data_IF_986940628235
#
_entry.id   IF_986940628235
#
_cell.length_a   1.000
_cell.length_b   1.000
_cell.length_c   1.000
_cell.angle_alpha   90.00
_cell.angle_beta   90.00
_cell.angle_gamma   90.00
#
_symmetry.space_group_name_H-M   'P 1'
#
loop_
_entity.id
_entity.type
_entity.pdbx_description
1 polymer ?
#
# COMPACT_ATOMS: atom_id res chain seq x y z
N UNK A 1 -56.75 8.09 -65.86
CA UNK A 1 -56.62 7.97 -63.98
C UNK A 1 -55.52 7.06 -63.84
N UNK A 2 -54.30 8.14 -63.25
CA UNK A 2 -52.68 7.01 -62.49
C UNK A 2 -53.12 7.68 -61.33
N UNK A 3 -52.11 6.77 -60.10
CA UNK A 3 -52.42 7.50 -58.84
C UNK A 3 -50.86 7.83 -58.46
N UNK A 4 -51.30 9.15 -57.65
CA UNK A 4 -50.06 9.90 -57.15
C UNK A 4 -49.14 8.94 -55.92
N UNK A 5 -48.34 9.03 -56.08
CA UNK A 5 -46.75 8.37 -55.63
C UNK A 5 -46.58 9.58 -54.46
N UNK A 6 -47.04 9.36 -53.26
CA UNK A 6 -46.83 9.98 -51.90
C UNK A 6 -45.61 9.01 -51.33
N UNK A 7 -44.49 9.98 -51.13
CA UNK A 7 -43.50 10.02 -50.45
C UNK A 7 -43.34 10.42 -49.30
N UNK A 8 -43.29 8.91 -48.38
CA UNK A 8 -43.29 9.12 -46.58
C UNK A 8 -42.02 8.62 -46.54
N UNK A 9 -40.75 9.47 -46.55
CA UNK A 9 -39.78 9.39 -45.64
C UNK A 9 -39.59 9.84 -44.37
N UNK A 10 -39.93 8.75 -43.88
CA UNK A 10 -39.65 9.07 -41.81
C UNK A 10 -38.20 8.86 -42.01
N UNK A 11 -37.27 9.39 -41.84
CA UNK A 11 -35.88 8.97 -41.32
C UNK A 11 -35.99 8.66 -40.34
N UNK A 12 -36.28 7.28 -39.47
CA UNK A 12 -35.80 6.51 -38.42
C UNK A 12 -34.37 6.81 -38.42
N UNK A 13 -33.75 7.51 -38.00
CA UNK A 13 -32.23 8.11 -37.91
C UNK A 13 -32.66 7.52 -36.36
N UNK A 14 -32.14 5.78 -35.98
CA UNK A 14 -31.96 5.34 -34.71
C UNK A 14 -30.50 6.09 -34.16
N UNK A 15 -30.62 6.49 -33.41
CA UNK A 15 -29.18 7.83 -33.14
C UNK A 15 -28.73 6.58 -31.74
N UNK A 16 -27.26 6.56 -32.82
CA UNK A 16 -26.47 5.39 -31.93
C UNK A 16 -25.91 5.90 -30.89
N UNK A 17 -26.23 7.28 -30.80
CA UNK A 17 -25.55 8.13 -29.19
C UNK A 17 -26.53 7.74 -28.13
N UNK A 18 -28.16 7.16 -28.37
CA UNK A 18 -28.70 7.02 -27.18
C UNK A 18 -28.23 5.34 -26.87
N UNK A 19 -28.12 4.97 -27.15
CA UNK A 19 -27.54 3.30 -26.53
C UNK A 19 -25.96 3.55 -25.45
N UNK A 20 -25.55 4.47 -25.89
CA UNK A 20 -23.67 4.49 -25.20
C UNK A 20 -24.74 5.46 -23.91
N UNK A 21 -25.39 6.22 -23.80
CA UNK A 21 -26.07 6.97 -22.87
C UNK A 21 -26.54 5.87 -21.68
N UNK A 22 -27.16 4.89 -22.42
CA UNK A 22 -27.72 3.19 -21.06
C UNK A 22 -27.36 2.97 -20.53
N UNK A 23 -26.04 2.78 -21.07
CA UNK A 23 -24.67 2.02 -20.06
C UNK A 23 -24.42 2.67 -19.05
N UNK A 24 -24.66 3.44 -18.33
CA UNK A 24 -24.52 4.73 -17.37
C UNK A 24 -24.92 4.13 -16.28
N UNK A 25 -26.07 3.54 -16.31
CA UNK A 25 -27.12 2.80 -15.16
C UNK A 25 -26.92 1.32 -15.22
N UNK A 26 -25.97 0.83 -15.60
CA UNK A 26 -26.22 -0.91 -14.70
C UNK A 26 -26.77 -0.54 -13.59
N UNK A 27 -27.91 -1.53 -12.92
CA UNK A 27 -28.59 -1.81 -11.66
C UNK A 27 -27.39 -2.34 -10.88
N UNK A 28 -26.78 -1.34 -9.81
CA UNK A 28 -25.88 -2.16 -9.19
C UNK A 28 -26.90 -3.22 -8.24
N UNK A 29 -26.25 -4.67 -8.29
CA UNK A 29 -26.89 -5.60 -8.17
C UNK A 29 -26.64 -5.79 -6.78
N UNK A 30 -28.17 -6.60 -6.36
CA UNK A 30 -28.71 -6.45 -4.79
C UNK A 30 -26.99 -7.08 -3.73
N UNK A 31 -26.51 -7.73 -4.51
CA UNK A 31 -24.73 -8.17 -3.79
C UNK A 31 -24.02 -7.16 -3.87
N UNK A 32 -23.65 -5.85 -4.91
CA UNK A 32 -22.44 -4.78 -5.05
C UNK A 32 -22.98 -3.92 -3.61
N UNK A 33 -24.35 -3.58 -3.65
CA UNK A 33 -24.98 -2.72 -2.89
C UNK A 33 -24.69 -3.50 -1.14
N UNK A 34 -24.72 -4.62 -1.01
CA UNK A 34 -24.73 -5.28 0.19
C UNK A 34 -22.64 -5.27 0.21
N UNK A 35 -22.45 -5.51 -0.29
CA UNK A 35 -20.41 -5.25 -0.61
C UNK A 35 -19.69 -3.97 -0.04
N UNK A 36 -20.30 -2.73 -0.87
CA UNK A 36 -20.11 -1.69 -0.28
C UNK A 36 -21.15 -1.67 0.88
N UNK A 37 -22.01 -1.46 1.37
CA UNK A 37 -22.34 -1.50 2.93
C UNK A 37 -21.14 -2.02 3.95
N UNK A 38 -20.81 -3.19 3.97
CA UNK A 38 -19.72 -3.89 4.44
C UNK A 38 -18.46 -3.63 4.50
N UNK A 39 -18.05 -2.94 3.50
CA UNK A 39 -17.01 -2.10 3.16
C UNK A 39 -16.77 -0.92 3.85
N UNK A 40 -17.81 -0.23 4.07
CA UNK A 40 -17.90 1.40 4.89
C UNK A 40 -18.38 0.87 6.21
N UNK A 41 -18.58 0.00 6.29
CA UNK A 41 -18.39 -0.56 7.72
C UNK A 41 -17.20 -0.92 8.36
N UNK A 42 -16.54 -1.96 7.74
CA UNK A 42 -14.96 -2.30 7.81
C UNK A 42 -14.31 -1.28 8.00
N UNK A 43 -14.27 -0.38 6.95
CA UNK A 43 -13.71 1.03 7.22
C UNK A 43 -13.46 1.89 8.02
N UNK A 44 -15.04 2.15 9.23
CA UNK A 44 -15.24 2.72 10.45
C UNK A 44 -14.62 1.61 11.51
N UNK A 45 -14.87 0.15 11.57
CA UNK A 45 -14.11 -0.39 12.14
C UNK A 45 -12.88 0.01 12.31
N UNK A 46 -11.96 -0.21 11.11
CA UNK A 46 -10.50 -0.15 10.76
C UNK A 46 -10.07 1.59 11.44
N UNK A 47 -10.51 2.32 11.55
CA UNK A 47 -10.70 3.81 11.89
C UNK A 47 -9.93 3.75 13.28
N UNK A 48 -11.31 2.94 14.32
CA UNK A 48 -11.28 2.47 15.53
C UNK A 48 -9.89 1.37 16.19
N UNK A 49 -9.16 1.18 15.43
CA UNK A 49 -7.80 0.62 15.88
C UNK A 49 -6.78 1.36 15.22
N UNK A 50 -7.05 2.57 14.73
CA UNK A 50 -5.79 3.33 14.81
C UNK A 50 -5.59 4.45 16.17
N UNK A 51 -4.24 4.65 16.17
CA UNK A 51 -3.29 5.43 16.71
C UNK A 51 -4.24 7.07 17.01
N UNK A 52 -4.23 7.99 17.86
CA UNK A 52 -4.85 8.98 17.76
C UNK A 52 -4.14 9.97 16.51
N UNK A 53 -2.70 9.98 16.63
CA UNK A 53 -1.98 10.49 15.88
C UNK A 53 -2.20 10.16 14.25
N UNK A 54 -2.62 9.08 14.48
CA UNK A 54 -2.71 8.38 12.38
C UNK A 54 -4.70 9.36 12.63
N UNK A 55 -5.37 8.93 13.53
CA UNK A 55 -6.72 9.50 13.32
C UNK A 55 -6.49 11.39 12.88
N UNK A 56 -5.88 12.28 13.72
CA UNK A 56 -5.63 13.40 13.19
C UNK A 56 -5.22 13.58 12.07
N UNK A 57 -4.47 12.78 11.37
CA UNK A 57 -3.77 13.49 10.03
C UNK A 57 -4.77 13.37 8.99
N UNK A 58 -5.91 12.29 9.30
CA UNK A 58 -7.35 11.79 8.17
C UNK A 58 -8.05 13.12 8.25
N UNK A 59 -7.94 13.78 8.94
CA UNK A 59 -9.19 15.33 9.31
C UNK A 59 -10.41 14.59 8.86
N UNK A 60 -10.43 13.76 9.96
CA UNK A 60 -12.47 13.28 9.71
C UNK A 60 -12.90 14.08 10.27
N UNK A 61 -14.69 14.13 9.49
CA UNK A 61 -15.46 14.98 10.55
C UNK A 61 -15.61 14.96 12.05
N UNK A 62 -16.21 15.41 12.46
CA UNK A 62 -16.38 15.56 14.09
C UNK A 62 -17.16 14.26 14.42
N UNK A 63 -17.96 13.99 13.74
CA UNK A 63 -18.80 13.13 13.92
C UNK A 63 -18.05 11.76 14.09
N UNK A 64 -17.33 11.78 13.06
CA UNK A 64 -16.87 10.48 12.58
C UNK A 64 -15.71 10.09 13.60
N UNK A 65 -15.09 11.33 14.08
CA UNK A 65 -13.60 11.31 15.01
C UNK A 65 -14.31 11.11 16.43
N UNK A 66 -15.33 11.57 17.08
CA UNK A 66 -16.28 11.59 17.63
C UNK A 66 -16.55 10.07 18.65
N UNK A 67 -17.46 9.01 17.09
CA UNK A 67 -17.63 7.94 17.07
C UNK A 67 -16.70 7.14 17.52
N UNK A 68 -15.05 7.14 16.58
CA UNK A 68 -14.15 6.49 16.56
C UNK A 68 -13.58 6.40 17.80
N UNK A 69 -13.73 7.94 18.61
CA UNK A 69 -12.84 7.98 20.21
C UNK A 69 -13.62 6.92 21.08
N UNK A 70 -14.87 6.97 20.51
CA UNK A 70 -15.79 6.59 21.48
C UNK A 70 -16.36 4.55 21.94
N UNK A 71 -15.51 4.87 20.37
CA UNK A 71 -15.59 3.39 20.52
C UNK A 71 -14.74 2.20 21.57
N UNK A 72 -13.70 3.15 22.16
CA UNK A 72 -12.65 2.59 23.37
C UNK A 72 -13.81 2.78 24.50
N UNK A 73 -14.77 3.25 24.86
CA UNK A 73 -15.70 3.08 26.13
C UNK A 73 -16.46 1.95 26.05
N UNK A 74 -16.50 1.45 24.51
CA UNK A 74 -17.69 -0.07 25.09
C UNK A 74 -17.25 -1.19 24.74
N UNK A 75 -17.82 -1.53 26.10
CA UNK A 75 -17.02 -2.61 26.88
C UNK A 75 -17.83 -3.63 26.29
N UNK A 76 -19.35 -3.87 26.26
CA UNK A 76 -20.54 -4.62 25.58
C UNK A 76 -20.44 -5.24 24.40
N UNK A 77 -20.07 -6.51 24.23
CA UNK A 77 -20.23 -7.25 22.57
C UNK A 77 -21.55 -6.39 21.80
N UNK A 78 -22.62 -6.41 22.77
CA UNK A 78 -23.68 -5.98 22.10
C UNK A 78 -24.16 -4.63 21.58
N UNK A 79 -23.17 -3.72 22.71
CA UNK A 79 -23.51 -2.36 22.47
C UNK A 79 -22.16 -2.16 21.05
N UNK A 80 -20.61 -3.11 21.37
CA UNK A 80 -20.16 -2.60 20.06
C UNK A 80 -20.60 -3.07 18.44
N UNK A 81 -21.39 -4.42 18.66
CA UNK A 81 -22.12 -4.59 17.34
C UNK A 81 -23.24 -3.73 17.03
N UNK A 82 -24.00 -2.75 17.32
CA UNK A 82 -24.85 -1.53 17.26
C UNK A 82 -23.99 -0.66 17.21
N UNK A 83 -22.79 -0.39 17.62
CA UNK A 83 -21.58 1.05 17.64
C UNK A 83 -21.12 0.83 16.37
N UNK A 84 -20.63 -0.17 15.50
CA UNK A 84 -20.03 -0.53 14.23
C UNK A 84 -21.05 -0.54 13.00
N UNK A 85 -22.06 -0.45 13.58
CA UNK A 85 -23.34 -0.74 12.50
C UNK A 85 -23.81 1.27 12.07
N UNK A 86 -23.38 2.22 13.72
CA UNK A 86 -23.58 3.00 13.78
C UNK A 86 -22.10 4.23 12.73
N UNK A 87 -21.14 3.18 13.00
CA UNK A 87 -19.82 4.06 12.28
C UNK A 87 -20.04 3.73 10.96
N UNK A 88 -20.58 2.67 10.14
CA UNK A 88 -20.94 1.70 8.64
C UNK A 88 -21.67 2.94 8.48
N UNK A 89 -22.74 3.48 9.18
CA UNK A 89 -23.56 4.32 8.54
C UNK A 89 -23.40 6.16 8.55
N UNK A 90 -22.03 6.41 9.19
CA UNK A 90 -21.84 7.27 8.91
C UNK A 90 -20.52 7.35 8.02
N UNK A 91 -19.99 6.59 8.12
CA UNK A 91 -18.85 6.26 6.86
C UNK A 91 -19.68 6.31 5.46
N UNK A 92 -20.94 6.57 5.43
CA UNK A 92 -21.61 6.19 4.24
C UNK A 92 -22.45 8.25 3.43
N UNK A 93 -22.47 8.51 4.63
CA UNK A 93 -22.83 9.75 4.73
C UNK A 93 -21.53 10.36 4.85
N UNK A 94 -20.30 10.21 4.72
CA UNK A 94 -18.73 10.97 4.58
C UNK A 94 -18.03 10.52 3.09
N UNK A 95 -17.33 11.61 2.45
CA UNK A 95 -16.49 11.47 1.03
C UNK A 95 -15.18 10.47 2.03
N UNK A 96 -15.03 9.19 1.67
CA UNK A 96 -14.59 8.52 1.95
C UNK A 96 -13.13 8.24 1.50
N UNK A 97 -13.31 8.88 0.37
CA UNK A 97 -11.95 9.17 -1.04
C UNK A 97 -10.65 9.26 -0.07
N UNK A 98 -10.38 10.39 0.28
CA UNK A 98 -9.09 11.01 0.80
C UNK A 98 -8.84 10.37 2.01
N UNK A 99 -9.79 9.44 2.74
CA UNK A 99 -9.57 8.34 3.76
C UNK A 99 -8.87 7.25 3.45
N UNK A 100 -9.34 6.72 2.15
CA UNK A 100 -8.84 5.41 1.54
C UNK A 100 -7.13 5.56 0.92
N UNK A 101 -7.55 6.99 0.08
CA UNK A 101 -6.02 7.14 -0.37
C UNK A 101 -4.94 6.58 0.44
N UNK A 102 -5.29 7.79 1.74
CA UNK A 102 -4.08 7.97 2.53
C UNK A 102 -4.08 6.87 3.57
N UNK A 103 -5.16 6.11 3.78
CA UNK A 103 -4.90 4.63 4.48
C UNK A 103 -4.17 3.67 3.40
N UNK A 104 -4.19 3.30 2.19
CA UNK A 104 -3.54 3.15 1.37
C UNK A 104 -2.14 3.36 0.97
N UNK A 105 -1.48 4.43 1.05
CA UNK A 105 -0.40 4.87 1.55
C UNK A 105 0.17 4.20 2.58
N UNK A 106 -0.07 4.55 3.39
CA UNK A 106 0.09 4.04 4.83
C UNK A 106 0.41 2.11 4.55
N UNK A 107 -0.41 1.40 4.29
CA UNK A 107 -0.88 0.34 3.87
C UNK A 107 0.75 0.30 2.84
N UNK A 108 0.63 0.58 1.94
CA UNK A 108 1.63 0.44 0.72
C UNK A 108 3.17 0.77 1.30
N UNK A 109 3.57 1.76 2.27
CA UNK A 109 4.54 2.03 2.71
C UNK A 109 4.84 0.64 3.67
N UNK A 110 3.85 -0.19 4.32
CA UNK A 110 4.09 -0.90 5.24
C UNK A 110 4.18 -2.19 4.64
N UNK A 111 3.78 -2.59 3.40
CA UNK A 111 3.99 -3.73 2.56
C UNK A 111 5.44 -3.72 2.05
N UNK A 112 5.68 -2.26 1.42
CA UNK A 112 7.40 -2.45 0.65
C UNK A 112 8.39 -2.46 1.45
N UNK A 113 8.17 -2.06 3.50
CA UNK A 113 9.13 -2.27 4.53
C UNK A 113 9.01 -3.79 4.70
N UNK A 114 7.63 -4.36 4.79
CA UNK A 114 7.61 -5.86 5.14
C UNK A 114 8.38 -6.51 4.02
N UNK A 115 8.09 -6.33 2.77
CA UNK A 115 8.74 -6.90 1.38
C UNK A 115 10.11 -7.32 1.55
N UNK A 116 10.66 -5.54 1.80
CA UNK A 116 12.13 -5.32 2.08
C UNK A 116 12.80 -6.42 2.98
N UNK A 117 12.32 -6.55 4.15
CA UNK A 117 12.88 -7.50 5.36
C UNK A 117 12.29 -8.78 4.58
N UNK A 118 11.24 -9.45 4.40
CA UNK A 118 11.74 -10.72 3.90
C UNK A 118 12.51 -10.78 2.76
N UNK A 119 13.29 -10.02 1.90
CA UNK A 119 14.22 -9.71 1.11
C UNK A 119 15.58 -9.84 1.75
N UNK A 120 15.58 -9.83 2.41
CA UNK A 120 16.81 -9.33 3.40
C UNK A 120 16.92 -10.46 4.11
N UNK A 121 15.74 -11.75 4.64
CA UNK A 121 15.50 -12.84 5.38
C UNK A 121 15.92 -13.66 4.01
N UNK A 122 15.88 -13.68 3.37
CA UNK A 122 15.83 -14.39 2.40
C UNK A 122 17.43 -14.23 1.58
N UNK A 123 18.16 -13.43 1.54
CA UNK A 123 19.49 -13.21 1.33
C UNK A 123 20.56 -14.06 2.46
N UNK A 124 19.80 -13.67 3.46
CA UNK A 124 20.21 -14.04 4.69
C UNK A 124 20.76 -15.43 5.02
N UNK A 125 19.09 -16.27 4.69
CA UNK A 125 19.02 -17.72 4.54
C UNK A 125 19.83 -18.78 3.58
N UNK A 126 19.56 -17.91 2.08
CA UNK A 126 20.05 -18.12 0.84
C UNK A 126 21.83 -18.50 1.11
N UNK A 127 22.67 -17.01 1.58
CA UNK A 127 24.08 -17.31 2.32
C UNK A 127 24.44 -18.19 3.14
N UNK A 128 23.47 -18.45 4.04
CA UNK A 128 23.89 -19.63 5.25
C UNK A 128 23.77 -21.11 4.21
N UNK A 129 22.67 -21.22 3.56
CA UNK A 129 22.97 -22.42 2.65
C UNK A 129 24.22 -22.89 1.97
N UNK A 130 24.43 -21.69 0.54
CA UNK A 130 25.30 -22.00 -0.36
C UNK A 130 26.00 -20.58 -0.54
N UNK A 131 27.44 -20.52 -0.14
CA UNK A 131 28.67 -19.83 -0.43
C UNK A 131 28.76 -19.10 -1.05
N UNK A 132 28.32 -19.38 -2.41
CA UNK A 132 28.30 -18.85 -3.93
C UNK A 132 27.69 -17.88 -3.99
N UNK A 133 26.46 -17.09 -3.58
CA UNK A 133 25.33 -16.15 -3.02
C UNK A 133 26.21 -14.92 -2.28
N UNK A 134 26.71 -15.51 -1.41
CA UNK A 134 28.02 -14.52 -0.99
C UNK A 134 28.22 -13.23 -2.59
N UNK A 135 28.85 -14.15 -3.24
CA UNK A 135 29.52 -12.96 -4.04
C UNK A 135 28.51 -12.19 -5.27
N UNK A 136 27.23 -12.94 -5.54
CA UNK A 136 26.01 -12.00 -6.02
C UNK A 136 26.10 -11.17 -5.06
N UNK A 137 25.84 -11.13 -3.99
CA UNK A 137 25.75 -9.92 -3.09
C UNK A 137 26.49 -8.99 -3.47
N UNK A 138 28.02 -9.31 -3.34
CA UNK A 138 29.34 -8.56 -3.19
C UNK A 138 28.75 -7.62 -4.90
N UNK A 139 28.65 -8.31 -5.86
CA UNK A 139 28.45 -7.89 -6.73
C UNK A 139 27.59 -6.84 -6.99
N UNK A 140 26.22 -6.96 -6.21
CA UNK A 140 25.37 -5.61 -6.05
C UNK A 140 25.45 -4.93 -5.28
N UNK A 141 26.43 -5.02 -3.85
CA UNK A 141 26.62 -3.97 -2.88
C UNK A 141 28.51 -4.15 -2.78
N UNK A 142 29.15 -3.20 -3.77
CA UNK A 142 30.68 -3.52 -3.64
C UNK A 142 31.15 -2.61 -2.44
N UNK A 143 30.49 -2.23 -1.47
CA UNK A 143 31.26 -1.41 -0.80
C UNK A 143 30.82 -1.95 0.56
N UNK A 144 30.43 -3.40 0.45
CA UNK A 144 30.01 -4.27 1.92
C UNK A 144 31.53 -4.73 2.48
N UNK A 145 31.47 -4.50 3.73
CA UNK A 145 33.03 -5.52 4.60
C UNK A 145 32.80 -6.75 4.17
N UNK A 146 33.31 -7.49 2.74
CA UNK A 146 33.50 -8.80 2.49
C UNK A 146 33.83 -9.74 3.61
N UNK A 147 34.86 -9.31 4.27
CA UNK A 147 35.55 -9.99 5.43
C UNK A 147 34.35 -10.12 6.22
N UNK A 148 33.85 -9.29 6.80
CA UNK A 148 32.56 -9.36 8.13
C UNK A 148 31.96 -10.49 7.55
N UNK A 149 31.39 -10.11 6.11
CA UNK A 149 30.33 -10.88 5.95
C UNK A 149 30.23 -12.58 5.72
N UNK A 150 31.85 -12.56 5.68
CA UNK A 150 32.47 -13.75 5.29
C UNK A 150 32.36 -15.12 6.41
N UNK A 151 33.34 -14.08 7.22
CA UNK A 151 32.96 -14.63 9.02
C UNK A 151 31.79 -15.42 9.14
N UNK A 152 30.75 -13.74 9.72
CA UNK A 152 29.65 -13.96 9.96
C UNK A 152 29.03 -15.44 9.50
N UNK A 153 28.72 -15.61 8.03
CA UNK A 153 28.27 -16.71 7.29
C UNK A 153 29.15 -18.15 7.51
N UNK A 154 30.39 -17.60 7.94
CA UNK A 154 31.05 -19.48 8.39
C UNK A 154 30.29 -19.69 9.67
N UNK A 155 30.27 -18.44 10.64
CA UNK A 155 29.73 -18.65 11.80
C UNK A 155 28.69 -19.01 11.94
N UNK A 156 27.37 -18.41 11.11
CA UNK A 156 26.34 -18.52 10.95
C UNK A 156 25.77 -20.38 10.73
N UNK A 157 26.60 -20.97 9.74
CA UNK A 157 26.47 -22.34 9.39
C UNK A 157 27.34 -23.40 10.53
N UNK A 158 28.27 -23.05 11.09
CA UNK A 158 28.72 -23.45 12.40
C UNK A 158 28.13 -23.87 13.49
N UNK A 159 27.30 -22.32 13.87
CA UNK A 159 26.09 -22.23 15.01
C UNK A 159 24.86 -23.74 14.55
N UNK A 160 24.30 -23.03 13.15
CA UNK A 160 23.24 -23.85 12.64
C UNK A 160 23.48 -25.62 12.49
N UNK A 161 24.91 -25.99 12.20
CA UNK A 161 25.09 -27.36 12.31
C UNK A 161 25.37 -27.78 13.84
N UNK A 162 25.61 -26.45 14.68
CA UNK A 162 25.70 -27.39 16.10
C UNK A 162 24.25 -26.99 16.83
N UNK A 163 23.20 -26.70 16.73
CA UNK A 163 21.68 -26.89 17.33
C UNK A 163 22.08 -25.11 17.88
N UNK A 164 23.12 -24.22 18.04
CA UNK A 164 23.26 -23.24 18.91
C UNK A 164 22.29 -22.22 18.73
N UNK A 165 22.32 -21.03 19.58
CA UNK A 165 21.56 -19.81 19.26
C UNK A 165 21.68 -19.44 17.92
N UNK A 166 21.17 -18.99 17.27
CA UNK A 166 21.14 -18.39 15.51
C UNK A 166 21.79 -16.83 15.62
N UNK A 167 22.98 -16.43 16.48
CA UNK A 167 23.38 -15.21 16.40
C UNK A 167 24.04 -14.31 15.45
N UNK A 168 24.70 -15.26 14.99
CA UNK A 168 25.45 -14.83 13.68
C UNK A 168 24.35 -14.64 12.76
N UNK A 169 23.76 -15.34 12.64
CA UNK A 169 22.12 -15.16 11.67
C UNK A 169 22.00 -13.89 11.86
N UNK A 170 21.18 -12.80 12.85
CA UNK A 170 20.93 -12.16 13.47
C UNK A 170 21.70 -11.16 12.34
N UNK A 171 23.22 -11.26 13.11
CA UNK A 171 24.25 -10.57 12.84
C UNK A 171 24.03 -10.13 11.53
N UNK A 172 24.18 -11.35 10.69
CA UNK A 172 24.26 -11.11 8.68
C UNK A 172 22.95 -9.87 8.32
N UNK A 173 21.32 -10.21 9.16
CA UNK A 173 20.57 -9.58 8.63
C UNK A 173 20.66 -8.21 9.39
N UNK A 174 21.29 -7.57 10.34
CA UNK A 174 21.80 -6.09 11.27
C UNK A 174 22.41 -5.43 9.51
N UNK A 175 23.52 -6.33 9.36
CA UNK A 175 24.84 -5.89 8.07
C UNK A 175 24.24 -5.75 6.70
N UNK A 176 23.16 -6.69 6.54
CA UNK A 176 22.36 -6.62 5.04
C UNK A 176 21.68 -5.43 5.27
N UNK A 177 20.84 -5.25 6.51
CA UNK A 177 20.04 -3.85 6.52
C UNK A 177 20.85 -2.24 6.16
N UNK A 178 22.55 -2.81 6.99
CA UNK A 178 23.26 -1.33 6.95
C UNK A 178 23.59 -1.17 5.15
N UNK A 179 23.78 -1.89 4.52
CA UNK A 179 24.74 -1.72 3.45
C UNK A 179 23.26 -1.85 2.91
N UNK A 180 22.37 -1.95 2.45
CA UNK A 180 21.18 -1.63 1.39
C UNK A 180 20.85 -0.25 2.08
N UNK A 181 20.61 0.36 3.14
CA UNK A 181 19.86 1.10 3.22
C UNK A 181 20.72 2.48 3.14
N UNK A 182 22.32 1.95 3.61
CA UNK A 182 23.32 3.31 3.02
C UNK A 182 23.16 3.48 1.33
N UNK A 183 22.90 2.24 0.63
CA UNK A 183 23.11 2.34 -0.62
C UNK A 183 21.59 2.65 -1.38
N UNK A 184 20.59 2.57 -0.84
CA UNK A 184 19.53 3.52 -1.15
C UNK A 184 19.69 5.00 -0.61
N UNK A 185 19.98 5.52 0.19
CA UNK A 185 20.52 6.70 0.64
C UNK A 185 21.51 7.61 -0.41
N UNK A 186 22.33 6.66 -0.81
CA UNK A 186 23.51 7.35 -1.99
C UNK A 186 22.77 7.35 -3.58
N UNK A 187 21.17 6.54 -3.36
CA UNK A 187 20.60 6.72 -4.89
C UNK A 187 20.38 8.41 -4.80
N UNK A 188 19.38 8.14 -3.57
CA UNK A 188 18.16 9.03 -3.42
C UNK A 188 19.23 10.36 -3.48
N UNK A 189 20.05 10.83 -3.07
CA UNK A 189 21.21 11.82 -2.96
C UNK A 189 21.68 12.46 -4.40
N UNK A 190 21.82 11.57 -5.65
CA UNK A 190 22.21 11.77 -6.84
C UNK A 190 20.68 12.61 -8.02
N UNK A 191 20.00 12.02 -7.38
CA UNK A 191 18.69 12.60 -8.03
C UNK A 191 17.72 13.98 -8.05
N UNK A 192 18.97 14.89 -7.10
CA UNK A 192 18.37 16.55 -6.51
C UNK A 192 19.27 17.18 -7.19
N UNK A 193 20.26 16.84 -8.21
CA UNK A 193 21.29 17.95 -8.73
C UNK A 193 20.57 18.17 -10.11
N UNK A 194 19.96 18.37 -10.47
CA UNK A 194 19.70 19.79 -11.66
C UNK A 194 21.19 20.58 -12.11
N UNK A 195 21.30 20.45 -12.47
CA UNK A 195 22.69 21.82 -13.00
C UNK A 195 21.82 22.50 -14.20
N UNK A 196 20.92 23.43 -13.43
CA UNK A 196 20.03 24.37 -14.35
C UNK A 196 21.14 25.85 -13.92
N UNK A 197 21.43 26.53 -14.93
CA UNK A 197 21.95 27.74 -15.45
C UNK A 197 23.42 28.39 -14.46
N UNK A 198 24.52 27.91 -15.18
CA UNK A 198 25.41 29.07 -15.54
C UNK A 198 25.28 29.55 -17.07
N UNK A 199 24.13 30.15 -17.51
CA UNK A 199 24.05 31.91 -18.11
C UNK A 199 24.57 33.03 -17.70
N UNK A 200 25.27 34.02 -17.68
CA UNK A 200 25.36 35.47 -17.85
C UNK A 200 24.76 35.90 -16.96
N UNK A 201 26.66 36.59 -16.35
CA UNK A 201 26.54 37.81 -16.03
C UNK A 201 27.99 38.44 -15.91
N UNK A 202 28.55 38.34 -17.22
CA UNK A 202 30.00 39.02 -16.99
C UNK A 202 30.40 39.60 -19.00
N UNK A 203 29.95 41.09 -19.14
CA UNK A 203 29.82 41.45 -19.64
C UNK A 203 29.30 42.61 -21.24
#
# INVERSE_FOLDING_TARGET
MKPKKTNSGTDFSFDANLASKLNAEEPTSKTQLKAEADAQQALGVRLTELPKDKLLKLDLPEAVLTAVLDSKKITANGAMRRHKQYLGRLMRETDNAPILEQLARWDGKHTAENAYFHGLESWRDRMIADANVLAEFIALYPLTDIQQLRTLVRNAQKELAAGKPPKSSREIFKLLREVTQSSQDNSNADATYSPTDELDQNV
#
